data_IF_009165559865
#
_entry.id   IF_009165559865
#
_cell.length_a   1.000
_cell.length_b   1.000
_cell.length_c   1.000
_cell.angle_alpha   90.00
_cell.angle_beta   90.00
_cell.angle_gamma   90.00
#
_symmetry.space_group_name_H-M   'P 1'
#
loop_
_entity.id
_entity.type
_entity.pdbx_description
1 polymer ?
#
# COMPACT_ATOMS: atom_id res chain seq x y z
N UNK A 1 62.18 19.23 -21.21
CA UNK A 1 61.48 17.40 -21.47
C UNK A 1 60.40 17.53 -20.21
N UNK A 2 59.88 18.06 -19.29
CA UNK A 2 58.83 18.18 -18.40
C UNK A 2 57.55 17.99 -18.90
N UNK A 3 57.11 18.18 -19.79
CA UNK A 3 55.86 18.09 -19.77
C UNK A 3 54.94 16.56 -20.23
N UNK A 4 55.87 16.06 -20.26
CA UNK A 4 55.25 14.28 -20.83
C UNK A 4 55.01 13.35 -19.32
N UNK A 5 54.89 13.80 -18.45
CA UNK A 5 54.56 13.03 -17.31
C UNK A 5 53.47 14.18 -16.56
N UNK A 6 52.40 15.24 -17.56
CA UNK A 6 51.57 15.40 -16.54
C UNK A 6 50.46 15.06 -16.83
N UNK A 7 50.29 14.36 -17.97
CA UNK A 7 48.97 13.69 -19.21
C UNK A 7 48.93 12.56 -18.64
N UNK A 8 49.26 11.53 -18.14
CA UNK A 8 49.44 10.32 -17.69
C UNK A 8 47.85 10.03 -16.65
N UNK A 9 48.20 10.88 -15.55
CA UNK A 9 47.07 11.12 -14.74
C UNK A 9 45.64 10.84 -15.34
N UNK A 10 45.60 12.15 -16.37
CA UNK A 10 44.40 12.66 -16.65
C UNK A 10 43.74 11.55 -17.67
N UNK A 11 44.26 10.87 -18.45
CA UNK A 11 44.31 9.28 -18.91
C UNK A 11 43.83 8.23 -18.41
N UNK A 12 44.50 8.02 -16.95
CA UNK A 12 43.88 7.25 -15.95
C UNK A 12 42.45 7.42 -15.13
N UNK A 13 42.20 8.67 -15.15
CA UNK A 13 41.16 9.30 -14.93
C UNK A 13 40.06 8.76 -15.97
N UNK A 14 40.35 9.21 -16.92
CA UNK A 14 39.13 9.09 -18.00
C UNK A 14 38.94 7.70 -18.39
N UNK A 15 40.20 6.97 -18.36
CA UNK A 15 39.86 5.48 -18.23
C UNK A 15 39.01 4.58 -17.69
N UNK A 16 39.19 5.21 -16.15
CA UNK A 16 38.93 4.82 -14.69
C UNK A 16 37.22 5.05 -15.20
N UNK A 17 36.87 6.17 -15.33
CA UNK A 17 35.55 7.22 -16.32
C UNK A 17 34.81 5.95 -16.78
N UNK A 18 35.45 5.77 -18.02
CA UNK A 18 34.74 4.93 -19.01
C UNK A 18 34.40 3.41 -18.47
N UNK A 19 35.43 2.85 -17.62
CA UNK A 19 34.65 1.77 -17.15
C UNK A 19 34.28 1.40 -15.99
N UNK A 20 34.04 2.38 -15.45
CA UNK A 20 32.65 2.88 -13.95
C UNK A 20 31.38 2.97 -14.89
N UNK A 21 31.16 3.71 -15.83
CA UNK A 21 30.23 3.79 -16.83
C UNK A 21 29.89 2.31 -17.42
N UNK A 22 30.52 1.65 -18.11
CA UNK A 22 30.19 0.63 -18.76
C UNK A 22 29.78 -0.56 -17.57
N UNK A 23 30.69 -0.79 -16.51
CA UNK A 23 30.01 -1.55 -15.00
C UNK A 23 28.59 -1.29 -14.58
N UNK A 24 28.45 0.01 -14.37
CA UNK A 24 26.69 0.50 -14.23
C UNK A 24 26.10 0.52 -15.66
N UNK A 25 26.26 0.28 -16.37
CA UNK A 25 25.12 0.32 -17.54
C UNK A 25 24.92 -1.26 -17.54
N UNK A 26 25.97 -1.73 -17.21
CA UNK A 26 25.70 -3.72 -17.13
C UNK A 26 24.55 -4.27 -15.57
N UNK A 27 25.29 -3.83 -14.98
CA UNK A 27 23.93 -3.65 -13.71
C UNK A 27 22.51 -3.29 -13.51
N UNK A 28 23.13 -2.24 -14.54
CA UNK A 28 21.67 -1.86 -15.08
C UNK A 28 20.75 -3.07 -16.42
N UNK A 29 21.32 -2.84 -16.89
CA UNK A 29 20.52 -3.87 -17.81
C UNK A 29 20.17 -5.32 -17.20
N UNK A 30 21.46 -6.18 -15.86
CA UNK A 30 20.86 -7.43 -15.49
C UNK A 30 19.59 -6.63 -14.37
N UNK A 31 19.42 -5.84 -14.08
CA UNK A 31 18.15 -5.10 -12.91
C UNK A 31 17.09 -5.32 -13.76
N UNK A 32 17.18 -4.34 -15.23
CA UNK A 32 15.91 -3.92 -15.38
C UNK A 32 15.58 -5.92 -15.94
N UNK A 33 16.23 -6.82 -16.61
CA UNK A 33 15.69 -7.92 -17.19
C UNK A 33 14.84 -8.73 -16.36
N UNK A 34 15.68 -8.90 -14.64
CA UNK A 34 14.92 -9.20 -13.91
C UNK A 34 13.63 -8.51 -12.94
N UNK A 35 13.54 -7.29 -13.71
CA UNK A 35 12.02 -6.51 -13.01
C UNK A 35 10.92 -6.69 -14.61
N UNK A 36 11.28 -7.12 -15.49
CA UNK A 36 10.83 -7.68 -17.11
C UNK A 36 10.18 -8.97 -17.06
N UNK A 37 11.14 -9.71 -16.17
CA UNK A 37 10.37 -11.32 -16.29
C UNK A 37 9.69 -11.58 -14.96
N UNK A 38 9.87 -10.43 -13.91
CA UNK A 38 8.88 -10.53 -13.35
C UNK A 38 7.40 -9.69 -13.59
N UNK A 39 7.47 -9.22 -14.59
CA UNK A 39 6.21 -8.64 -14.81
C UNK A 39 5.30 -9.70 -16.13
N UNK A 40 6.51 -10.03 -16.95
CA UNK A 40 5.75 -10.99 -17.81
C UNK A 40 5.36 -12.58 -17.26
N UNK A 41 6.24 -12.81 -15.95
CA UNK A 41 5.01 -14.33 -15.38
C UNK A 41 3.97 -13.43 -14.35
N UNK A 42 3.81 -12.10 -14.00
CA UNK A 42 2.77 -11.88 -13.59
C UNK A 42 2.21 -11.97 -14.78
N UNK A 43 1.83 -11.33 -16.02
CA UNK A 43 0.81 -11.15 -16.91
C UNK A 43 0.49 -12.98 -17.43
N UNK A 44 1.57 -13.45 -17.73
CA UNK A 44 0.83 -15.36 -17.99
C UNK A 44 -0.20 -15.49 -17.03
N UNK A 45 0.49 -15.21 -15.11
CA UNK A 45 -0.44 -15.96 -14.60
C UNK A 45 -1.51 -14.98 -14.37
N UNK A 46 -1.95 -13.66 -14.42
CA UNK A 46 -3.38 -12.98 -14.97
C UNK A 46 -4.21 -13.75 -16.61
N UNK A 47 -3.24 -14.36 -17.37
CA UNK A 47 -4.01 -15.09 -18.65
C UNK A 47 -4.22 -16.29 -18.14
N UNK A 48 -3.82 -16.91 -17.65
CA UNK A 48 -3.94 -18.18 -17.36
C UNK A 48 -5.59 -18.03 -16.11
N UNK A 49 -5.55 -17.19 -15.47
CA UNK A 49 -6.36 -16.50 -14.06
C UNK A 49 -8.02 -16.62 -15.51
N UNK A 50 -7.70 -15.08 -16.08
CA UNK A 50 -8.80 -15.03 -17.19
C UNK A 50 -9.69 -16.49 -17.74
N UNK A 51 -8.89 -17.27 -18.43
CA UNK A 51 -8.93 -18.55 -19.46
C UNK A 51 -10.24 -19.28 -18.48
N UNK A 52 -8.94 -19.83 -16.92
CA UNK A 52 -9.94 -20.31 -15.89
C UNK A 52 -11.08 -19.88 -15.52
N UNK A 53 -11.37 -18.53 -15.53
CA UNK A 53 -13.07 -18.10 -15.39
C UNK A 53 -13.61 -18.08 -16.87
N UNK A 54 -13.08 -17.55 -17.66
CA UNK A 54 -13.93 -17.78 -18.66
C UNK A 54 -14.90 -19.92 -19.08
N UNK A 55 -13.57 -20.53 -19.21
CA UNK A 55 -14.08 -22.16 -18.66
C UNK A 55 -14.71 -22.44 -17.73
N UNK A 56 -14.91 -21.47 -16.21
CA UNK A 56 -15.52 -22.02 -15.89
C UNK A 56 -16.97 -21.05 -15.72
N UNK A 57 -17.11 -20.24 -17.20
CA UNK A 57 -18.38 -19.40 -16.91
C UNK A 57 -19.00 -20.47 -18.69
N UNK A 58 -18.18 -20.84 -19.15
CA UNK A 58 -18.57 -21.67 -20.51
C UNK A 58 -19.35 -22.91 -19.83
N UNK A 59 -18.87 -23.61 -18.94
CA UNK A 59 -18.93 -24.75 -18.27
C UNK A 59 -20.55 -24.38 -17.19
N UNK A 60 -20.88 -23.02 -16.94
CA UNK A 60 -22.09 -22.59 -15.99
C UNK A 60 -22.72 -22.27 -17.34
N UNK A 61 -22.81 -21.66 -18.74
CA UNK A 61 -23.68 -21.38 -19.47
C UNK A 61 -24.36 -22.93 -19.78
N UNK A 62 -24.38 -24.03 -19.97
CA UNK A 62 -24.96 -25.43 -20.47
C UNK A 62 -26.15 -25.72 -19.13
N UNK A 63 -25.60 -25.00 -17.79
CA UNK A 63 -26.19 -24.96 -16.83
C UNK A 63 -27.59 -24.25 -16.93
N UNK A 64 -29.08 -24.40 -17.84
CA UNK A 64 -29.87 -24.16 -17.86
C UNK A 64 -30.53 -23.42 -16.95
N UNK A 65 -31.36 -21.55 -16.35
CA UNK A 65 -31.33 -20.93 -15.89
C UNK A 65 -31.94 -21.28 -14.35
N UNK A 66 -31.47 -21.43 -13.59
CA UNK A 66 -32.04 -21.75 -12.01
C UNK A 66 -33.39 -21.33 -11.92
N UNK A 67 -34.70 -21.70 -11.95
CA UNK A 67 -35.67 -21.84 -11.97
C UNK A 67 -35.99 -21.54 -10.88
N UNK A 68 -36.52 -20.58 -10.25
CA UNK A 68 -36.95 -20.31 -8.44
C UNK A 68 -36.28 -20.74 -7.42
N UNK A 69 -35.11 -20.10 -6.80
CA UNK A 69 -34.73 -20.52 -5.50
C UNK A 69 -36.09 -20.04 -4.49
N UNK A 70 -36.71 -20.74 -4.17
CA UNK A 70 -37.86 -20.69 -3.29
C UNK A 70 -37.37 -20.59 -1.79
N UNK A 71 -37.34 -19.95 -0.53
CA UNK A 71 -36.86 -19.88 0.43
C UNK A 71 -37.76 -21.09 0.99
N UNK A 72 -37.04 -22.01 0.72
CA UNK A 72 -37.86 -23.70 1.27
C UNK A 72 -36.55 -24.05 2.82
N UNK A 73 -37.02 -23.64 3.67
CA UNK A 73 -36.96 -24.29 5.30
C UNK A 73 -36.42 -26.08 5.22
N UNK A 74 -35.50 -25.85 6.00
CA UNK A 74 -35.41 -27.64 6.43
C UNK A 74 -34.81 -28.27 5.69
N UNK A 75 -33.90 -29.09 5.22
CA UNK A 75 -33.99 -30.49 6.36
C UNK A 75 -32.49 -30.65 6.89
N UNK A 76 -32.22 -32.01 7.42
CA UNK A 76 -30.90 -32.47 8.74
C UNK A 76 -30.93 -33.43 8.75
N UNK A 77 -29.81 -33.97 8.25
CA UNK A 77 -29.06 -35.34 8.93
C UNK A 77 -28.52 -35.31 10.48
N UNK A 78 -28.80 -35.90 11.38
CA UNK A 78 -27.87 -36.32 12.84
C UNK A 78 -27.18 -36.98 12.79
N UNK A 79 -25.85 -36.83 13.46
CA UNK A 79 -25.34 -37.61 14.68
C UNK A 79 -24.71 -37.23 15.82
N UNK A 80 -25.40 -38.40 16.64
CA UNK A 80 -24.60 -38.63 18.07
C UNK A 80 -24.60 -37.47 19.21
N UNK A 81 -25.33 -37.44 19.98
CA UNK A 81 -25.96 -37.30 21.63
C UNK A 81 -24.40 -38.73 21.95
N UNK A 82 -23.95 -38.58 23.59
CA UNK A 82 -24.57 -37.91 24.73
C UNK A 82 -23.80 -37.46 24.97
N UNK A 83 -24.03 -37.10 26.94
CA UNK A 83 -24.95 -37.55 27.80
C UNK A 83 -25.70 -36.35 28.37
N UNK A 84 -26.66 -36.97 29.16
CA UNK A 84 -27.29 -36.12 30.24
C UNK A 84 -27.43 -36.93 31.66
N UNK A 85 -27.54 -36.00 32.95
CA UNK A 85 -28.90 -35.66 33.78
C UNK A 85 -29.04 -34.01 33.97
N UNK A 86 -30.17 -33.78 34.52
CA UNK A 86 -30.75 -33.31 35.29
C UNK A 86 -31.01 -33.09 36.60
N UNK A 87 -31.52 -32.49 37.25
CA UNK A 87 -32.99 -31.97 37.78
C UNK A 87 -32.96 -31.18 38.64
N UNK A 88 -34.39 -30.33 38.71
CA UNK A 88 -35.85 -30.02 38.12
C UNK A 88 -36.34 -28.97 38.26
N UNK A 89 -37.31 -28.30 37.92
CA UNK A 89 -38.27 -27.20 38.63
C UNK A 89 -37.95 -25.43 38.08
N UNK A 90 -38.44 -24.63 38.37
CA UNK A 90 -40.53 -24.77 38.28
C UNK A 90 -40.95 -23.20 37.61
N UNK A 91 -41.68 -23.05 36.75
CA UNK A 91 -42.54 -21.92 36.90
C UNK A 91 -41.97 -20.47 36.32
N UNK A 92 -43.09 -20.15 35.19
CA UNK A 92 -43.16 -18.78 34.64
C UNK A 92 -44.81 -18.18 35.30
N UNK A 93 -44.75 -16.63 35.48
CA UNK A 93 -43.91 -15.99 34.84
C UNK A 93 -43.86 -14.56 35.53
N UNK A 94 -42.96 -13.77 35.22
CA UNK A 94 -43.06 -12.00 35.35
C UNK A 94 -42.52 -11.85 37.12
N UNK A 95 -42.64 -10.11 36.94
CA UNK A 95 -41.42 -8.94 36.19
C UNK A 95 -41.03 -8.47 37.33
N UNK A 96 -39.35 -8.36 36.49
CA UNK A 96 -38.47 -7.74 37.00
C UNK A 96 -37.16 -7.39 36.82
N UNK A 97 -36.17 -6.60 36.85
CA UNK A 97 -34.99 -6.76 37.00
C UNK A 97 -34.12 -7.04 35.17
N UNK A 98 -34.62 -5.57 34.73
CA UNK A 98 -33.83 -5.48 32.93
C UNK A 98 -32.14 -5.78 33.01
N UNK A 99 -31.96 -5.44 31.70
CA UNK A 99 -30.31 -5.49 31.80
C UNK A 99 -29.26 -6.75 32.43
N UNK A 100 -29.49 -7.64 31.81
CA UNK A 100 -28.24 -8.62 32.30
C UNK A 100 -27.16 -7.77 31.28
N UNK A 101 -25.61 -7.83 31.87
CA UNK A 101 -24.80 -7.22 30.95
C UNK A 101 -24.46 -7.47 29.49
N UNK A 102 -24.64 -6.94 28.05
CA UNK A 102 -24.34 -7.42 26.96
C UNK A 102 -22.84 -7.72 27.15
N UNK A 103 -22.25 -8.46 26.33
CA UNK A 103 -20.48 -8.43 26.44
C UNK A 103 -20.12 -7.14 25.47
N UNK A 104 -19.34 -6.20 26.40
CA UNK A 104 -18.72 -4.92 26.12
C UNK A 104 -17.73 -5.12 24.85
N UNK A 105 -18.03 -3.82 24.40
CA UNK A 105 -17.59 -4.23 22.63
C UNK A 105 -16.23 -4.15 22.92
N UNK A 106 -15.52 -4.92 22.22
CA UNK A 106 -14.11 -5.42 22.91
C UNK A 106 -13.13 -3.97 21.83
N UNK A 107 -12.33 -3.23 22.60
CA UNK A 107 -12.07 -1.86 22.11
C UNK A 107 -10.60 -2.30 21.91
N UNK A 108 -10.69 -2.53 20.47
CA UNK A 108 -9.52 -2.73 19.54
C UNK A 108 -8.68 -1.29 19.96
N UNK A 109 -7.68 -1.35 20.88
CA UNK A 109 -6.92 0.17 20.71
C UNK A 109 -6.13 0.14 19.79
N UNK A 110 -6.60 1.77 19.27
CA UNK A 110 -6.60 2.60 18.14
C UNK A 110 -5.02 3.00 18.19
N UNK A 111 -3.75 2.38 17.73
CA UNK A 111 -2.65 2.95 17.69
C UNK A 111 -2.62 4.98 17.94
N UNK A 112 -2.52 5.67 18.87
CA UNK A 112 -2.37 7.10 18.99
C UNK A 112 -1.87 7.61 17.66
N UNK A 113 -2.24 7.85 16.71
CA UNK A 113 -1.81 9.16 15.76
C UNK A 113 -1.63 10.52 15.90
N UNK A 114 -1.86 10.77 17.10
CA UNK A 114 -1.66 11.99 17.62
C UNK A 114 -0.07 12.19 17.94
N UNK A 115 0.59 11.17 17.70
CA UNK A 115 1.75 11.32 18.12
C UNK A 115 2.61 12.24 17.21
N UNK A 116 2.31 13.33 16.55
CA UNK A 116 2.83 14.71 16.20
C UNK A 116 3.72 15.05 17.30
N UNK A 117 4.02 14.99 18.21
CA UNK A 117 4.88 15.63 19.61
C UNK A 117 6.26 14.49 19.53
N UNK A 118 5.96 13.21 18.72
CA UNK A 118 7.39 12.33 19.26
C UNK A 118 8.39 12.90 18.83
N UNK A 119 9.17 13.42 19.31
CA UNK A 119 10.51 14.44 19.40
C UNK A 119 11.26 15.28 17.51
N UNK A 120 10.46 16.13 17.50
CA UNK A 120 10.53 16.51 16.14
C UNK A 120 11.80 17.23 16.05
N UNK A 121 12.91 16.84 15.75
CA UNK A 121 14.01 17.41 15.62
C UNK A 121 15.03 16.20 15.86
N UNK A 122 15.32 14.78 15.91
CA UNK A 122 15.89 14.40 15.98
C UNK A 122 16.66 13.67 14.71
N UNK A 123 18.06 13.20 14.85
CA UNK A 123 18.68 12.98 13.82
C UNK A 123 18.02 11.87 12.98
N UNK A 124 18.15 10.98 13.28
CA UNK A 124 17.69 9.76 13.33
C UNK A 124 16.16 9.99 12.28
N UNK A 125 15.15 10.39 12.60
CA UNK A 125 13.61 10.95 12.12
C UNK A 125 13.91 12.04 10.88
N UNK A 126 15.44 12.67 10.65
CA UNK A 126 15.69 13.56 9.60
C UNK A 126 16.13 12.10 8.79
N UNK A 127 16.97 11.53 9.05
CA UNK A 127 17.49 10.53 7.91
C UNK A 127 16.50 9.25 7.76
N UNK A 128 15.43 9.18 8.77
CA UNK A 128 14.00 8.51 8.07
C UNK A 128 13.43 8.83 7.48
N UNK A 129 13.12 10.12 7.20
CA UNK A 129 12.69 10.95 6.53
C UNK A 129 13.06 11.25 5.25
N UNK A 130 14.47 10.93 4.71
CA UNK A 130 15.15 11.34 3.80
C UNK A 130 15.29 10.00 2.99
N UNK A 131 15.08 8.77 3.54
CA UNK A 131 15.04 7.44 3.01
C UNK A 131 13.73 6.54 2.56
N UNK A 132 12.97 7.30 2.90
CA UNK A 132 11.62 7.46 2.98
C UNK A 132 11.21 8.24 1.81
N UNK A 133 11.57 9.19 1.66
CA UNK A 133 11.27 9.80 0.30
C UNK A 133 11.93 9.78 -0.74
N UNK A 134 13.81 8.91 -0.58
CA UNK A 134 14.01 8.27 -1.89
C UNK A 134 14.12 7.26 -2.15
N UNK A 135 12.90 6.67 -1.81
CA UNK A 135 12.14 4.92 -2.19
C UNK A 135 11.03 5.55 -2.78
N UNK A 136 10.11 6.55 -2.63
CA UNK A 136 9.23 7.61 -3.14
C UNK A 136 9.36 8.30 -4.43
N UNK A 137 10.56 8.78 -4.51
CA UNK A 137 11.21 9.28 -5.62
C UNK A 137 11.40 8.32 -6.41
N UNK A 138 12.41 7.18 -6.18
CA UNK A 138 12.24 6.39 -7.08
C UNK A 138 10.82 5.20 -7.65
N UNK A 139 9.97 5.37 -7.18
CA UNK A 139 8.86 4.23 -7.24
C UNK A 139 7.94 5.30 -7.94
N UNK A 140 7.77 6.73 -7.84
CA UNK A 140 6.84 7.71 -8.24
C UNK A 140 7.43 9.34 -9.14
N UNK A 141 8.63 8.66 -9.20
CA UNK A 141 9.80 9.75 -10.11
C UNK A 141 8.87 10.49 -11.20
N UNK A 142 8.38 10.07 -12.08
CA UNK A 142 7.17 10.08 -12.95
C UNK A 142 6.20 11.39 -12.69
N UNK A 143 5.82 10.81 -11.55
CA UNK A 143 4.62 12.05 -10.93
C UNK A 143 4.99 12.90 -10.25
N UNK A 144 6.62 13.45 -9.53
CA UNK A 144 7.05 14.24 -9.03
C UNK A 144 7.51 14.93 -10.54
N UNK A 145 8.14 14.71 -11.47
CA UNK A 145 8.55 14.87 -12.73
C UNK A 145 7.43 15.85 -13.58
N UNK A 146 6.36 15.63 -13.57
CA UNK A 146 5.04 15.80 -14.29
C UNK A 146 4.44 16.92 -13.12
N UNK A 147 4.70 16.90 -12.00
CA UNK A 147 4.31 18.07 -10.82
C UNK A 147 5.19 18.84 -10.86
N UNK A 148 6.62 18.94 -10.87
CA UNK A 148 7.48 20.20 -11.14
C UNK A 148 7.65 21.05 -12.65
N UNK A 149 6.55 20.17 -13.61
CA UNK A 149 6.31 20.56 -14.92
C UNK A 149 4.83 21.34 -14.81
N UNK A 150 4.25 21.60 -13.15
CA UNK A 150 3.18 22.46 -13.38
C UNK A 150 1.70 21.38 -13.39
N UNK A 151 2.35 20.24 -13.42
CA UNK A 151 0.90 19.28 -13.97
C UNK A 151 0.00 19.23 -13.12
N UNK A 152 -1.41 19.45 -13.35
CA UNK A 152 -2.84 18.77 -12.47
C UNK A 152 -2.83 17.37 -12.26
N UNK A 153 -3.57 17.12 -10.88
CA UNK A 153 -3.36 15.95 -10.57
C UNK A 153 -4.18 14.76 -11.84
N UNK A 154 -5.56 15.49 -12.22
CA UNK A 154 -5.92 14.48 -13.03
C UNK A 154 -5.32 14.50 -14.60
N UNK A 155 -4.33 15.41 -14.51
CA UNK A 155 -3.11 15.18 -15.89
C UNK A 155 -2.39 14.25 -15.97
N UNK A 156 -1.87 14.32 -14.59
CA UNK A 156 -0.94 13.22 -14.38
C UNK A 156 -1.38 11.62 -14.12
N UNK A 157 -2.78 11.44 -13.72
CA UNK A 157 -3.44 10.32 -12.99
C UNK A 157 -3.52 9.54 -15.00
N UNK A 158 -4.07 10.49 -15.70
CA UNK A 158 -4.58 10.16 -17.08
C UNK A 158 -3.17 9.84 -18.11
N UNK A 159 -1.80 10.68 -17.60
CA UNK A 159 -0.41 9.91 -18.36
C UNK A 159 0.52 9.23 -17.94
N UNK A 160 -0.51 8.24 -16.64
CA UNK A 160 0.77 7.37 -15.91
C UNK A 160 -0.42 6.44 -15.72
N UNK A 161 -1.86 6.38 -16.04
CA UNK A 161 -2.85 5.26 -15.60
C UNK A 161 -2.88 5.33 -14.10
N UNK A 162 -2.65 5.88 -13.30
CA UNK A 162 -2.72 5.71 -11.82
C UNK A 162 -3.74 6.66 -11.31
N UNK A 163 -4.56 5.72 -10.28
CA UNK A 163 -6.09 6.43 -9.76
C UNK A 163 -5.54 7.65 -9.32
N UNK A 164 -6.38 8.65 -9.50
CA UNK A 164 -5.92 10.13 -8.88
C UNK A 164 -6.19 10.41 -7.48
N UNK A 165 -6.94 9.56 -6.58
CA UNK A 165 -6.53 9.46 -5.54
C UNK A 165 -5.25 9.37 -4.93
N UNK A 166 -4.22 7.99 -5.85
CA UNK A 166 -3.16 7.73 -5.49
C UNK A 166 -2.49 8.82 -5.88
N UNK A 167 -2.23 9.13 -6.92
CA UNK A 167 -1.59 10.48 -7.38
C UNK A 167 -1.81 11.83 -6.36
N UNK A 168 -3.01 12.47 -5.64
CA UNK A 168 -3.34 12.95 -5.37
C UNK A 168 -2.14 12.88 -3.64
N UNK A 169 -2.52 11.37 -3.40
CA UNK A 169 -1.54 11.30 -1.53
C UNK A 169 -0.11 11.31 -1.96
N UNK A 170 0.61 11.29 -3.43
CA UNK A 170 1.64 11.10 -3.42
C UNK A 170 2.47 12.53 -3.56
N UNK A 171 1.28 13.31 -3.94
CA UNK A 171 1.91 14.87 -4.28
C UNK A 171 2.14 15.77 -2.58
N UNK A 172 0.48 15.23 -1.99
CA UNK A 172 0.62 15.89 -0.38
C UNK A 172 1.49 14.95 0.64
N UNK A 173 2.12 13.74 0.16
CA UNK A 173 3.25 12.91 1.05
C UNK A 173 4.50 13.51 0.48
N UNK A 174 4.81 14.48 -0.63
CA UNK A 174 5.74 15.03 -1.45
C UNK A 174 6.29 16.53 -0.74
N UNK A 175 4.54 17.03 -0.47
CA UNK A 175 4.68 18.52 0.03
C UNK A 175 5.05 18.48 1.76
N UNK A 176 4.28 17.64 2.12
CA UNK A 176 4.88 17.02 3.56
C UNK A 176 6.28 17.10 3.72
N UNK A 177 7.14 16.35 2.54
CA UNK A 177 8.63 15.75 3.04
C UNK A 177 9.31 17.25 2.59
N UNK A 178 9.23 17.69 1.74
CA UNK A 178 10.01 19.14 1.31
C UNK A 178 9.80 20.05 2.29
N UNK A 179 7.93 21.05 2.61
CA UNK A 179 8.05 21.71 3.42
C UNK A 179 8.07 21.76 4.81
N UNK A 180 8.39 20.43 5.13
CA UNK A 180 7.83 19.40 6.40
C UNK A 180 6.35 19.62 6.90
N UNK A 181 6.22 19.35 8.10
CA UNK A 181 4.46 19.67 8.59
C UNK A 181 4.68 20.55 8.91
N UNK A 182 3.31 21.43 8.18
CA UNK A 182 2.82 23.09 8.71
C UNK A 182 2.99 23.53 10.04
N UNK A 183 4.46 23.91 10.24
CA UNK A 183 4.19 24.95 11.04
C UNK A 183 2.98 26.01 11.50
N UNK A 184 1.96 25.92 10.84
CA UNK A 184 0.88 26.92 10.56
C UNK A 184 -0.42 26.58 11.64
N UNK A 185 0.10 25.22 12.63
CA UNK A 185 -0.74 25.17 13.39
C UNK A 185 -0.49 25.53 15.21
N UNK A 186 0.62 25.68 15.19
CA UNK A 186 1.27 26.64 16.10
C UNK A 186 1.26 28.06 16.35
N UNK A 187 0.86 29.09 15.27
CA UNK A 187 1.04 30.72 15.53
C UNK A 187 -0.46 30.89 15.79
N UNK A 188 -1.35 30.44 16.06
CA UNK A 188 -2.66 30.44 16.46
C UNK A 188 -3.40 31.56 18.30
N UNK A 189 -1.89 30.82 19.09
CA UNK A 189 -2.40 31.13 20.55
C UNK A 189 -1.75 32.33 20.99
N UNK A 190 -0.79 33.34 20.27
CA UNK A 190 -0.74 34.47 20.59
C UNK A 190 -1.29 35.54 20.23
N UNK A 191 -2.60 35.46 21.08
CA UNK A 191 -3.86 36.67 21.37
C UNK A 191 -2.86 37.63 22.42
N UNK A 192 -2.53 38.69 21.60
CA UNK A 192 -2.07 39.99 22.55
C UNK A 192 -2.69 40.34 23.79
N UNK A 193 -2.71 40.55 24.59
CA UNK A 193 -3.66 41.13 25.77
C UNK A 193 -2.86 42.76 26.54
#
# INVERSE_FOLDING_TARGET
MPELMSTMPVLLAVAGALIATLLTRRRLVEWVGRRLDRIEGRLAGLDSALRRIEESLADRGEAGPPSSIGIRRGDRPHHSSPSRPRSVGRGTPAPGEDLTPAPAPTLIAVPDLSGAGRAVGSQAEAAGRATASGDLARRFGRIWEMADEGGTADRIASATGHPIGQVELVLNLRRRLIDGPDDRADRRDEVPG
#
